data_IF_888386776558
#
_entry.id   IF_888386776558
#
_cell.length_a   1.000
_cell.length_b   1.000
_cell.length_c   1.000
_cell.angle_alpha   90.00
_cell.angle_beta   90.00
_cell.angle_gamma   90.00
#
_symmetry.space_group_name_H-M   'P 1'
#
loop_
_entity.id
_entity.type
_entity.pdbx_description
1 polymer ?
#
# COMPACT_ATOMS: atom_id res chain seq x y z
N UNK A 1 -2.01 12.60 -10.39
CA UNK A 1 -2.64 11.31 -11.03
C UNK A 1 -4.46 11.33 -10.90
N UNK A 2 -4.81 10.73 -11.90
CA UNK A 2 -6.57 10.43 -11.82
C UNK A 2 -6.12 8.72 -11.99
N UNK A 3 -7.41 8.03 -10.97
CA UNK A 3 -7.10 6.56 -11.34
C UNK A 3 -7.72 6.12 -12.53
N UNK A 4 -8.50 6.54 -13.62
CA UNK A 4 -8.28 6.51 -14.69
C UNK A 4 -7.54 6.21 -15.53
N UNK A 5 -6.11 6.83 -15.18
CA UNK A 5 -4.85 6.60 -15.57
C UNK A 5 -3.96 5.27 -15.52
N UNK A 6 -4.48 5.18 -14.35
CA UNK A 6 -3.69 3.84 -13.81
C UNK A 6 -4.64 2.58 -14.75
N UNK A 7 -6.08 2.71 -14.99
CA UNK A 7 -6.69 1.99 -16.30
C UNK A 7 -6.31 2.04 -17.67
N UNK A 8 -5.34 2.97 -18.16
CA UNK A 8 -4.77 3.66 -19.28
C UNK A 8 -3.63 3.13 -19.00
N UNK A 9 -2.51 2.78 -18.05
CA UNK A 9 -1.79 2.44 -17.86
C UNK A 9 -1.96 0.77 -17.77
N UNK A 10 -2.57 0.09 -17.57
CA UNK A 10 -3.21 -1.55 -17.91
C UNK A 10 -2.98 -1.76 -19.41
N UNK A 11 -3.97 -0.83 -20.24
CA UNK A 11 -4.26 -1.11 -21.54
C UNK A 11 -2.96 -0.77 -22.84
N UNK A 12 -2.07 0.34 -22.00
CA UNK A 12 -0.89 0.49 -22.18
C UNK A 12 0.23 -0.43 -21.95
N UNK A 13 -0.03 -1.35 -21.56
CA UNK A 13 1.22 -2.49 -20.91
C UNK A 13 2.01 -2.30 -20.26
N UNK A 14 1.81 -0.95 -19.36
CA UNK A 14 2.71 -0.30 -18.75
C UNK A 14 2.64 -0.89 -17.09
N UNK A 15 3.74 -0.83 -16.05
CA UNK A 15 3.46 -1.29 -14.83
C UNK A 15 3.13 -0.62 -13.79
N UNK A 16 2.13 -0.35 -13.22
CA UNK A 16 1.70 0.26 -11.79
C UNK A 16 2.73 0.03 -11.12
N UNK A 17 3.57 1.02 -10.28
CA UNK A 17 4.41 1.30 -9.71
C UNK A 17 3.69 1.69 -7.97
N UNK A 18 3.69 0.79 -6.84
CA UNK A 18 2.70 0.76 -5.99
C UNK A 18 3.38 1.09 -4.59
N UNK A 19 3.47 1.28 -3.94
CA UNK A 19 4.02 1.53 -2.69
C UNK A 19 3.05 1.97 -1.04
N UNK A 20 3.60 1.05 -0.01
CA UNK A 20 2.18 1.33 1.23
C UNK A 20 3.52 2.14 1.85
N UNK A 21 2.93 3.37 2.08
CA UNK A 21 3.62 4.42 3.12
C UNK A 21 2.47 5.15 4.22
N UNK A 22 3.60 5.35 5.62
CA UNK A 22 2.69 5.42 6.68
C UNK A 22 2.57 7.09 7.47
N UNK A 23 3.94 8.14 7.09
CA UNK A 23 3.99 9.27 6.97
C UNK A 23 4.07 10.19 5.87
N UNK A 24 4.02 11.27 6.52
CA UNK A 24 4.34 12.74 5.80
C UNK A 24 5.61 12.51 4.61
N UNK A 25 6.98 12.73 5.60
CA UNK A 25 7.91 12.46 5.07
C UNK A 25 8.48 11.46 3.54
N UNK A 26 7.76 9.60 4.13
CA UNK A 26 7.86 9.03 3.07
C UNK A 26 7.13 9.02 2.27
N UNK A 27 5.68 9.74 2.28
CA UNK A 27 5.39 9.73 1.27
C UNK A 27 5.58 11.17 0.42
N UNK A 28 5.97 12.42 0.43
CA UNK A 28 6.67 13.12 -0.31
C UNK A 28 7.93 11.97 -0.77
N UNK A 29 8.66 11.59 -0.46
CA UNK A 29 9.52 10.70 -0.92
C UNK A 29 8.70 9.40 -1.81
N UNK A 30 8.08 9.15 -1.78
CA UNK A 30 7.51 8.12 -2.32
C UNK A 30 6.75 8.64 -3.94
N UNK A 31 6.10 9.71 -3.27
CA UNK A 31 5.51 10.81 -4.61
C UNK A 31 6.75 11.51 -5.37
N UNK A 32 7.61 11.87 -5.10
CA UNK A 32 8.65 12.52 -5.86
C UNK A 32 9.69 11.46 -6.62
N UNK A 33 9.64 10.10 -5.50
CA UNK A 33 10.67 9.17 -6.79
C UNK A 33 9.64 8.57 -7.83
N UNK A 34 8.22 9.16 -8.21
CA UNK A 34 7.20 8.65 -9.20
C UNK A 34 6.59 8.01 -9.05
N UNK A 35 6.15 7.15 -8.12
CA UNK A 35 5.21 5.80 -8.02
C UNK A 35 3.97 5.96 -8.32
N UNK A 36 3.08 5.70 -9.05
CA UNK A 36 1.81 5.74 -9.59
C UNK A 36 0.85 5.63 -8.50
N UNK A 37 1.29 5.21 -7.34
CA UNK A 37 0.31 4.65 -6.23
C UNK A 37 0.93 4.50 -4.72
N UNK A 38 0.38 5.31 -4.40
CA UNK A 38 0.79 5.29 -2.00
C UNK A 38 -0.36 5.09 -1.60
N UNK A 39 -0.43 3.85 -0.96
CA UNK A 39 -1.18 3.13 -0.31
C UNK A 39 -1.01 3.35 1.52
N UNK A 40 -2.02 3.56 1.71
CA UNK A 40 -2.05 3.58 3.71
C UNK A 40 -2.09 2.32 4.41
N UNK A 41 -1.55 1.65 4.37
CA UNK A 41 -2.09 0.26 4.57
C UNK A 41 -2.10 -0.25 6.18
N UNK A 42 -2.94 -0.82 6.78
CA UNK A 42 -3.56 -0.86 8.08
C UNK A 42 -2.36 -1.67 8.76
N UNK A 43 -1.30 -2.28 7.94
CA UNK A 43 -0.20 -3.16 8.25
C UNK A 43 0.46 -2.10 9.32
N UNK A 44 0.30 -0.44 9.32
CA UNK A 44 0.87 0.07 10.01
C UNK A 44 0.96 0.00 11.26
N UNK A 45 -0.09 -0.61 12.04
CA UNK A 45 -0.62 -0.87 13.72
C UNK A 45 0.93 -1.90 13.96
N UNK A 46 1.10 -2.36 13.15
CA UNK A 46 2.19 -4.27 13.22
C UNK A 46 3.43 -3.05 13.23
N UNK A 47 3.55 -3.08 11.90
CA UNK A 47 5.17 -2.48 11.65
C UNK A 47 5.99 -1.44 12.05
N UNK A 48 5.14 -0.42 12.27
CA UNK A 48 5.52 0.65 12.93
C UNK A 48 4.86 1.20 13.91
N UNK A 49 3.96 0.73 14.59
CA UNK A 49 3.51 1.05 15.86
C UNK A 49 3.73 -0.43 17.00
N UNK A 50 4.08 -1.57 16.76
CA UNK A 50 4.31 -2.36 17.59
C UNK A 50 3.04 -3.20 17.79
N UNK A 51 2.08 -2.86 17.20
CA UNK A 51 0.49 -3.10 18.01
C UNK A 51 0.20 -4.81 17.48
N UNK A 52 -0.52 -5.29 18.11
CA UNK A 52 -1.33 -6.80 17.78
C UNK A 52 -1.57 -7.05 16.30
N UNK A 53 -1.59 -8.15 15.36
CA UNK A 53 -2.47 -7.66 14.18
C UNK A 53 -3.74 -7.39 14.17
N UNK A 54 -4.53 -6.73 13.45
CA UNK A 54 -5.78 -6.13 13.22
C UNK A 54 -6.10 -5.56 14.65
N UNK A 55 -5.37 -5.31 15.29
CA UNK A 55 -5.72 -4.21 16.47
C UNK A 55 -5.76 -2.45 16.33
N UNK A 56 -5.16 -2.48 14.85
CA UNK A 56 -5.82 -0.69 14.49
C UNK A 56 -7.07 -0.56 14.14
N UNK A 57 -6.73 0.82 14.94
CA UNK A 57 -8.65 0.98 14.87
C UNK A 57 -9.16 2.47 12.83
N UNK A 58 -10.30 2.40 13.21
CA UNK A 58 -10.36 3.78 12.04
C UNK A 58 -9.88 5.08 12.72
N UNK A 59 -10.09 5.29 13.54
CA UNK A 59 -9.72 6.39 14.03
C UNK A 59 -8.16 6.62 13.66
N UNK A 60 -7.52 5.34 14.00
CA UNK A 60 -5.70 5.95 13.68
C UNK A 60 -5.88 5.75 12.43
N UNK A 61 -6.26 5.18 11.79
CA UNK A 61 -6.15 5.18 9.94
C UNK A 61 -6.37 6.36 9.47
N UNK A 62 -7.29 7.07 10.07
CA UNK A 62 -8.13 8.51 9.30
C UNK A 62 -6.76 9.35 9.72
N UNK A 63 -5.98 9.67 10.96
CA UNK A 63 -4.92 9.76 11.38
C UNK A 63 -3.56 10.12 10.18
N UNK A 64 -3.25 9.02 10.11
CA UNK A 64 -2.54 8.23 9.28
C UNK A 64 -2.66 8.59 7.58
N UNK A 65 -3.96 8.28 7.04
CA UNK A 65 -4.29 8.64 5.67
C UNK A 65 -4.60 10.33 5.53
N UNK A 66 -4.62 11.18 6.53
CA UNK A 66 -4.68 12.09 6.72
C UNK A 66 -3.10 13.07 6.66
N UNK A 67 -1.87 12.29 7.32
CA UNK A 67 -0.94 12.57 7.06
C UNK A 67 -0.04 11.98 5.80
N UNK A 68 -0.19 11.09 5.29
CA UNK A 68 -0.10 10.72 3.83
C UNK A 68 -0.28 11.62 2.79
N UNK A 69 -1.89 12.01 3.06
CA UNK A 69 -2.72 13.07 1.97
C UNK A 69 -1.82 14.31 1.84
N UNK A 70 -1.43 14.72 2.72
CA UNK A 70 -0.08 16.10 2.98
C UNK A 70 0.70 15.62 2.24
N UNK A 71 1.47 14.45 2.23
CA UNK A 71 2.86 14.61 1.23
C UNK A 71 3.08 14.23 -0.14
N UNK A 72 1.73 13.32 -0.32
CA UNK A 72 1.05 12.58 -1.81
C UNK A 72 0.08 13.96 -2.65
N UNK A 73 1.34 14.59 -4.08
CA UNK A 73 0.38 15.61 -4.81
C UNK A 73 0.36 14.96 -6.27
N UNK A 74 0.99 14.15 -5.94
CA UNK A 74 1.16 13.05 -7.70
C UNK A 74 0.63 11.85 -8.09
N UNK A 75 0.48 11.15 -7.26
CA UNK A 75 0.21 9.41 -7.09
C UNK A 75 -1.20 10.05 -6.54
N UNK A 76 -2.11 8.90 -7.36
CA UNK A 76 -3.35 8.26 -6.64
C UNK A 76 -2.97 7.67 -5.01
N UNK A 77 -3.65 8.55 -3.82
CA UNK A 77 -3.54 7.53 -2.54
C UNK A 77 -5.09 6.90 -2.49
N UNK A 78 -4.81 5.76 -2.37
CA UNK A 78 -5.51 4.66 -1.65
C UNK A 78 -5.65 4.55 0.32
N UNK A 79 -6.36 3.97 0.72
CA UNK A 79 -6.14 3.67 2.22
C UNK A 79 -6.82 2.71 2.53
N UNK A 80 -6.35 1.85 2.98
CA UNK A 80 -7.20 0.43 3.32
C UNK A 80 -7.83 0.53 4.46
N UNK A 81 -9.68 0.30 4.62
CA UNK A 81 -10.01 0.11 5.82
C UNK A 81 -9.69 -0.89 6.65
N UNK A 82 -9.35 -0.53 8.61
CA UNK A 82 -8.78 -1.91 9.05
C UNK A 82 -10.01 -3.03 8.95
N UNK A 83 -9.28 -3.83 9.26
CA UNK A 83 -9.79 -5.18 8.99
C UNK A 83 -11.71 -5.98 9.81
N UNK A 84 -11.38 -4.81 11.41
CA UNK A 84 -12.36 -4.61 11.77
C UNK A 84 -13.41 -3.51 11.76
N UNK A 85 -13.41 -2.81 10.69
CA UNK A 85 -14.59 -1.66 10.18
C UNK A 85 -14.01 -1.71 8.56
N UNK A 86 -14.85 -2.74 7.92
CA UNK A 86 -15.13 -2.97 6.50
C UNK A 86 -16.40 -1.92 6.31
N UNK A 87 -16.25 -1.80 4.93
CA UNK A 87 -17.74 -0.82 5.09
C UNK A 87 -17.73 0.07 4.67
N UNK A 88 -19.26 0.58 4.41
CA UNK A 88 -19.60 1.77 4.06
C UNK A 88 -19.35 3.30 4.90
N UNK A 89 -19.44 3.14 5.65
CA UNK A 89 -19.00 4.40 6.70
C UNK A 89 -17.20 4.46 6.72
N UNK A 90 -16.62 3.03 6.85
CA UNK A 90 -15.17 3.35 6.68
C UNK A 90 -14.98 3.99 5.67
N UNK A 91 -15.26 3.94 4.06
CA UNK A 91 -15.02 4.36 3.18
C UNK A 91 -15.66 5.80 3.23
N UNK A 92 -16.66 5.98 3.45
CA UNK A 92 -16.62 7.52 3.54
C UNK A 92 -15.74 8.07 4.08
N UNK A 93 -15.64 7.79 5.56
CA UNK A 93 -14.76 8.64 6.26
C UNK A 93 -13.35 8.92 5.68
N UNK A 94 -12.76 7.66 5.36
CA UNK A 94 -11.27 7.58 4.57
C UNK A 94 -11.21 8.22 3.31
N UNK A 95 -12.51 7.95 2.75
CA UNK A 95 -12.71 9.42 1.60
C UNK A 95 -12.64 10.77 1.85
N UNK A 96 -13.15 11.15 2.85
CA UNK A 96 -13.24 12.44 3.46
C UNK A 96 -11.88 12.82 4.10
N UNK A 97 -10.96 11.96 4.52
CA UNK A 97 -9.90 11.91 5.07
C UNK A 97 -8.86 12.42 3.92
N UNK A 98 -8.95 12.09 2.51
CA UNK A 98 -8.63 12.79 1.89
C UNK A 98 -7.93 11.60 0.60
N UNK A 99 -8.17 10.08 0.59
CA UNK A 99 -7.99 8.59 -0.07
C UNK A 99 -8.83 9.01 -1.13
N UNK A 100 -8.49 9.25 -2.18
CA UNK A 100 -8.57 9.01 -3.74
C UNK A 100 -9.53 7.51 -4.24
N UNK A 101 -9.10 6.77 -3.14
CA UNK A 101 -9.63 5.19 -3.17
C UNK A 101 -9.81 4.57 -2.06
N UNK A 102 -10.52 3.74 -1.41
CA UNK A 102 -10.36 2.72 -0.34
C UNK A 102 -10.14 1.08 -0.69
N UNK A 103 -9.79 0.85 -0.05
CA UNK A 103 -9.06 -0.63 0.08
C UNK A 103 -9.97 -1.22 0.74
N UNK A 104 -10.75 -2.63 0.34
CA UNK A 104 -11.86 -3.02 1.06
C UNK A 104 -10.98 -4.48 1.02
N UNK A 105 -11.34 -5.51 1.79
CA UNK A 105 -11.51 -7.32 1.45
C UNK A 105 -12.96 -7.40 2.02
N UNK A 106 -13.39 -6.89 0.86
CA UNK A 106 -15.50 -7.31 0.77
C UNK A 106 -15.58 -8.07 -0.42
N UNK A 107 -17.36 -8.33 0.13
CA UNK A 107 -18.36 -9.30 -1.06
C UNK A 107 -18.37 -8.00 -2.20
N UNK A 108 -18.82 -8.67 -3.45
CA UNK A 108 -19.22 -7.60 -4.33
C UNK A 108 -20.17 -6.96 -4.31
N UNK A 109 -20.84 -7.76 -3.07
CA UNK A 109 -22.63 -6.67 -2.83
C UNK A 109 -22.15 -5.38 -2.38
N UNK A 110 -20.80 -5.27 -1.25
CA UNK A 110 -20.26 -4.28 -0.58
C UNK A 110 -19.39 -3.47 -1.55
N UNK A 111 -18.39 -4.20 -2.33
CA UNK A 111 -17.77 -2.89 -3.02
C UNK A 111 -18.82 -2.18 -3.86
N UNK A 112 -20.22 -2.60 -4.39
CA UNK A 112 -21.01 -1.97 -5.39
C UNK A 112 -21.99 -1.11 -4.17
N UNK A 113 -22.05 -1.57 -2.82
CA UNK A 113 -22.93 -0.66 -2.31
C UNK A 113 -21.92 1.22 -1.72
N UNK A 114 -20.20 0.71 -1.81
CA UNK A 114 -19.76 1.71 -1.49
C UNK A 114 -19.37 2.81 -2.80
N UNK A 115 -19.14 1.85 -4.42
CA UNK A 115 -19.04 2.53 -5.51
C UNK A 115 -20.53 3.21 -5.75
N UNK A 116 -21.87 3.15 -5.35
CA UNK A 116 -22.72 3.58 -5.42
C UNK A 116 -22.77 5.51 -4.93
N UNK A 117 -22.19 5.10 -3.60
CA UNK A 117 -21.99 6.30 -2.67
C UNK A 117 -20.77 6.72 -3.62
N UNK A 118 -20.55 6.90 -4.45
CA UNK A 118 -18.92 7.11 -4.84
C UNK A 118 -17.77 7.60 -4.48
N UNK A 119 -17.42 6.21 -3.62
CA UNK A 119 -16.04 6.02 -3.31
C UNK A 119 -15.32 5.25 -4.35
N UNK A 120 -14.36 5.33 -4.83
CA UNK A 120 -14.20 4.27 -5.64
C UNK A 120 -13.26 3.24 -5.09
N UNK A 121 -13.35 2.03 -5.17
CA UNK A 121 -12.75 0.88 -4.60
C UNK A 121 -11.42 0.61 -5.40
N UNK A 122 -10.56 -0.12 -4.23
CA UNK A 122 -9.37 -1.29 -4.42
C UNK A 122 -10.17 -2.50 -3.82
N UNK A 123 -10.56 -3.31 -4.66
CA UNK A 123 -10.48 -4.85 -3.87
C UNK A 123 -9.42 -4.92 -4.05
N UNK A 124 -9.45 -6.26 -2.54
CA UNK A 124 -8.72 -7.25 -2.24
C UNK A 124 -8.90 -8.72 -2.32
N UNK A 125 -8.29 -9.27 -3.00
CA UNK A 125 -9.14 -11.05 -2.91
C UNK A 125 -7.81 -11.48 -2.47
N UNK A 126 -7.96 -12.98 -2.31
CA UNK A 126 -6.42 -13.94 -1.74
C UNK A 126 -6.86 -14.79 -2.99
N UNK A 127 -5.26 -15.16 -3.82
CA UNK A 127 -5.30 -16.58 -3.96
C UNK A 127 -4.61 -17.69 -3.23
N UNK A 128 -4.35 -18.75 -3.24
CA UNK A 128 -2.92 -19.67 -2.64
C UNK A 128 -3.78 -21.11 -3.26
N UNK A 129 -2.97 -21.98 -2.48
CA UNK A 129 -2.97 -23.04 -2.77
C UNK A 129 -3.80 -23.95 -2.51
N UNK A 130 -4.50 -24.89 -3.57
CA UNK A 130 -5.91 -25.20 -3.91
C UNK A 130 -6.78 -24.81 -4.35
N UNK A 131 -7.04 -23.41 -5.13
CA UNK A 131 -8.20 -22.58 -5.48
C UNK A 131 -7.72 -22.59 -7.00
N UNK A 132 -8.75 -23.27 -7.62
CA UNK A 132 -8.41 -23.22 -9.27
C UNK A 132 -8.33 -21.79 -9.74
N UNK A 133 -7.89 -21.25 -10.60
CA UNK A 133 -7.89 -20.67 -11.32
C UNK A 133 -9.01 -19.94 -12.33
N UNK A 134 -9.83 -20.54 -12.67
CA UNK A 134 -10.73 -20.39 -12.74
C UNK A 134 -12.30 -19.85 -11.72
N UNK A 135 -12.02 -20.37 -10.53
CA UNK A 135 -12.69 -19.97 -9.46
C UNK A 135 -12.03 -18.17 -9.15
N UNK A 136 -10.52 -17.82 -9.11
CA UNK A 136 -10.09 -16.98 -9.02
C UNK A 136 -10.85 -15.39 -10.28
N UNK A 137 -10.42 -16.48 -11.06
CA UNK A 137 -11.03 -15.42 -12.54
C UNK A 137 -12.28 -15.18 -12.53
N UNK A 138 -13.24 -15.72 -11.71
CA UNK A 138 -14.85 -15.33 -11.77
C UNK A 138 -15.21 -14.83 -10.82
N UNK A 139 -14.36 -14.46 -9.18
CA UNK A 139 -14.07 -13.79 -8.35
C UNK A 139 -14.03 -12.47 -8.68
N UNK A 140 -12.77 -12.07 -9.36
CA UNK A 140 -12.19 -11.23 -10.13
C UNK A 140 -13.38 -10.08 -11.25
N UNK A 141 -13.75 -11.42 -11.70
CA UNK A 141 -15.11 -10.56 -12.46
C UNK A 141 -16.10 -9.83 -11.64
N UNK A 142 -16.60 -10.96 -10.86
CA UNK A 142 -17.30 -10.38 -10.10
C UNK A 142 -17.54 -8.83 -9.37
N UNK A 143 -16.00 -8.33 -8.85
CA UNK A 143 -15.40 -7.23 -8.13
C UNK A 143 -15.59 -6.50 -9.14
N UNK A 144 -15.11 -6.67 -10.39
CA UNK A 144 -15.00 -5.58 -11.47
C UNK A 144 -16.35 -5.34 -12.17
N UNK A 145 -17.49 -6.12 -12.10
CA UNK A 145 -18.78 -5.89 -12.12
C UNK A 145 -19.40 -5.01 -11.07
N UNK A 146 -18.83 -5.25 -10.06
CA UNK A 146 -19.30 -4.19 -8.66
C UNK A 146 -18.71 -3.02 -8.81
N UNK A 147 -17.82 -3.28 -9.50
CA UNK A 147 -17.47 -1.55 -9.82
C UNK A 147 -15.80 -1.12 -9.47
N UNK A 148 -15.62 -1.83 -9.10
CA UNK A 148 -14.09 -2.19 -8.82
C UNK A 148 -13.10 -1.39 -9.25
N UNK A 149 -12.76 -0.43 -9.21
CA UNK A 149 -11.41 0.54 -9.94
C UNK A 149 -9.96 -0.19 -10.35
N UNK A 150 -9.53 -0.76 -9.06
CA UNK A 150 -8.27 -1.99 -8.83
C UNK A 150 -8.87 -2.64 -8.11
N UNK A 151 -7.57 -3.75 -8.53
CA UNK A 151 -7.98 -5.21 -7.58
C UNK A 151 -6.44 -5.51 -7.02
N UNK A 152 -6.51 -5.70 -5.84
CA UNK A 152 -4.87 -6.21 -4.79
C UNK A 152 -5.22 -7.93 -5.13
N UNK A 153 -4.75 -8.69 -5.82
CA UNK A 153 -4.41 -9.83 -5.93
C UNK A 153 -3.36 -10.47 -5.10
N UNK A 154 -3.32 -11.18 -3.95
CA UNK A 154 -2.16 -11.43 -3.02
C UNK A 154 -2.04 -13.04 -3.19
N UNK A 155 -1.26 -12.96 -2.40
CA UNK A 155 -0.75 -14.80 -3.03
C UNK A 155 -0.88 -15.09 -4.44
N UNK A 156 -0.85 -14.81 -5.92
CA UNK A 156 -1.81 -14.81 -7.23
C UNK A 156 -0.80 -15.93 -7.56
N UNK A 157 0.01 -16.43 -7.65
CA UNK A 157 0.71 -17.25 -8.02
C UNK A 157 0.88 -16.88 -9.65
N UNK A 158 1.95 -17.28 -10.56
CA UNK A 158 1.90 -17.11 -11.58
C UNK A 158 0.80 -17.19 -13.12
N UNK A 159 0.12 -18.49 -12.66
CA UNK A 159 -0.53 -19.21 -13.44
C UNK A 159 -2.12 -18.28 -13.32
N UNK A 160 -2.50 -17.94 -12.01
CA UNK A 160 -4.06 -17.48 -11.44
C UNK A 160 -3.43 -16.05 -11.73
N UNK A 161 -2.29 -15.32 -11.38
CA UNK A 161 -2.41 -13.94 -11.79
C UNK A 161 -2.39 -13.71 -13.10
N UNK A 162 -1.73 -14.58 -14.22
CA UNK A 162 -2.06 -13.67 -15.39
C UNK A 162 -3.22 -14.32 -16.10
N UNK A 163 -4.51 -15.27 -15.40
CA UNK A 163 -4.94 -15.72 -16.30
C UNK A 163 -6.53 -14.57 -15.92
N UNK A 164 -6.22 -13.91 -14.26
CA UNK A 164 -6.84 -12.97 -13.92
C UNK A 164 -6.43 -11.75 -14.48
N UNK A 165 -5.35 -11.42 -14.86
CA UNK A 165 -5.23 -10.08 -15.30
C UNK A 165 -5.49 -10.01 -16.07
N UNK A 166 -5.27 -11.25 -17.56
CA UNK A 166 -5.77 -11.05 -18.79
C UNK A 166 -7.64 -11.20 -18.96
N UNK A 167 -8.36 -11.60 -17.48
CA UNK A 167 -9.69 -11.39 -17.58
C UNK A 167 -10.54 -10.58 -17.31
N UNK A 168 -10.15 -9.59 -16.80
CA UNK A 168 -10.54 -8.41 -16.10
C UNK A 168 -9.90 -6.78 -17.02
N UNK A 169 -10.42 -6.39 -17.19
CA UNK A 169 -10.31 -4.67 -17.94
C UNK A 169 -9.72 -3.83 -16.86
N UNK A 170 -10.30 -3.82 -15.85
CA UNK A 170 -9.47 -3.20 -14.59
C UNK A 170 -7.88 -3.37 -13.91
N UNK A 171 -6.65 -2.57 -13.42
CA UNK A 171 -5.87 -3.52 -13.60
C UNK A 171 -5.71 -4.09 -12.26
N UNK A 172 -5.30 -5.20 -12.20
CA UNK A 172 -4.19 -6.41 -11.47
C UNK A 172 -3.05 -6.00 -10.65
N UNK A 173 -2.44 -5.43 -9.59
CA UNK A 173 -1.71 -5.56 -9.06
C UNK A 173 -1.76 -6.28 -7.40
N UNK A 174 -0.59 -6.49 -7.24
CA UNK A 174 -0.39 -7.48 -5.34
C UNK A 174 0.68 -7.17 -4.83
N UNK A 175 1.04 -6.94 -3.61
CA UNK A 175 1.68 -6.57 -2.65
C UNK A 175 2.51 -8.44 -2.30
N UNK A 176 1.56 -8.66 -1.28
CA UNK A 176 1.98 -10.58 -0.91
C UNK A 176 1.71 -11.24 -1.98
N UNK A 177 2.94 -11.66 -2.57
CA UNK A 177 3.06 -13.26 -3.33
C UNK A 177 2.39 -12.89 -4.90
N UNK A 178 2.31 -11.62 -4.96
CA UNK A 178 2.48 -11.07 -6.46
C UNK A 178 3.68 -11.00 -7.61
N UNK A 179 3.60 -11.28 -8.31
CA UNK A 179 5.07 -11.01 -9.33
C UNK A 179 5.00 -10.36 -10.87
N UNK A 180 5.74 -10.71 -11.66
CA UNK A 180 5.75 -9.96 -12.82
C UNK A 180 4.38 -9.80 -13.68
N UNK A 181 4.32 -11.26 -13.98
CA UNK A 181 2.82 -11.30 -14.49
C UNK A 181 1.17 -10.25 -13.92
N UNK A 182 1.43 -9.73 -13.35
CA UNK A 182 0.21 -8.60 -12.73
C UNK A 182 0.19 -7.57 -13.84
N UNK A 183 -0.60 -6.45 -13.25
CA UNK A 183 -0.05 -5.13 -14.06
C UNK A 183 0.58 -4.25 -13.46
N UNK A 184 1.09 -4.54 -12.20
CA UNK A 184 1.65 -3.81 -11.31
C UNK A 184 2.48 -4.71 -10.15
N UNK A 185 3.31 -4.39 -8.89
CA UNK A 185 3.52 -3.95 -7.77
C UNK A 185 3.61 -3.32 -6.54
N UNK A 186 3.12 -3.51 -5.37
CA UNK A 186 2.85 -2.75 -4.41
C UNK A 186 4.25 -3.39 -3.41
N UNK A 187 4.90 -2.57 -2.52
CA UNK A 187 5.66 -2.92 -1.44
C UNK A 187 5.38 -2.36 -0.74
N UNK A 188 5.76 -2.32 0.90
CA UNK A 188 5.84 -1.56 1.88
C UNK A 188 7.07 -0.71 2.19
N UNK A 189 6.79 0.33 1.67
CA UNK A 189 8.09 1.23 1.49
C UNK A 189 9.78 0.74 2.60
N UNK A 190 8.89 0.80 3.67
CA UNK A 190 9.96 0.89 4.57
C UNK A 190 10.88 -0.73 4.51
N UNK A 191 9.88 -1.75 4.03
CA UNK A 191 10.55 -3.41 3.79
C UNK A 191 11.17 -3.13 2.66
N UNK A 192 11.23 -2.40 1.31
CA UNK A 192 11.63 -1.61 0.14
C UNK A 192 13.01 -1.38 0.45
N UNK A 193 13.52 -0.32 1.38
CA UNK A 193 14.64 0.21 1.81
C UNK A 193 15.10 0.00 3.12
N UNK A 194 14.85 -1.26 3.41
CA UNK A 194 15.42 -1.67 4.78
C UNK A 194 15.58 -1.07 6.13
N UNK A 195 14.59 0.25 6.31
CA UNK A 195 14.19 0.85 7.59
C UNK A 195 13.78 0.04 8.42
N UNK A 196 13.19 -1.32 8.78
CA UNK A 196 12.79 -1.52 9.95
C UNK A 196 14.06 -2.08 10.83
N UNK A 197 13.65 -2.11 12.03
CA UNK A 197 15.19 -2.82 12.85
C UNK A 197 15.78 -3.94 12.74
N UNK A 198 14.60 -5.31 12.30
CA UNK A 198 14.84 -6.39 11.98
C UNK A 198 16.07 -6.47 10.70
N UNK A 199 15.87 -5.14 9.55
CA UNK A 199 16.83 -5.35 8.97
C UNK A 199 18.51 -5.14 9.03
N UNK A 200 18.79 -4.94 10.24
CA UNK A 200 20.24 -4.81 10.90
C UNK A 200 20.75 -6.18 10.43
N UNK A 201 19.73 -7.21 10.72
CA UNK A 201 20.32 -8.66 10.99
C UNK A 201 20.07 -9.34 10.07
N UNK A 202 19.08 -9.07 9.45
CA UNK A 202 18.29 -9.63 8.11
C UNK A 202 19.59 -9.89 6.87
N UNK A 203 19.80 -10.91 6.18
CA UNK A 203 20.38 -11.13 5.20
C UNK A 203 19.23 -10.98 3.71
N UNK A 204 18.07 -10.38 3.76
CA UNK A 204 17.39 -10.11 2.78
C UNK A 204 17.83 -9.34 1.71
N UNK A 205 17.78 -9.34 0.60
CA UNK A 205 18.23 -8.30 -0.40
C UNK A 205 17.00 -7.40 -0.61
N UNK A 206 17.63 -5.62 0.06
CA UNK A 206 16.90 -4.34 -0.29
C UNK A 206 17.24 -3.58 -1.41
N UNK A 207 16.60 -2.60 -1.37
CA UNK A 207 17.37 -1.44 -2.34
C UNK A 207 18.29 -0.57 -1.60
N UNK A 208 18.03 -0.45 -0.12
CA UNK A 208 18.85 0.00 0.94
C UNK A 208 18.62 -0.75 2.72
N UNK A 209 19.99 -0.35 3.21
CA UNK A 209 19.55 -0.74 4.87
C UNK A 209 19.79 0.65 5.67
N UNK A 210 18.59 1.25 5.43
CA UNK A 210 18.33 2.37 5.70
C UNK A 210 18.37 2.08 7.58
N UNK A 211 17.99 1.25 7.79
CA UNK A 211 18.06 1.07 9.40
C UNK A 211 19.53 0.87 9.67
N UNK A 212 20.68 0.27 9.13
CA UNK A 212 21.87 0.33 9.27
C UNK A 212 22.79 2.00 9.05
N UNK A 213 22.27 2.57 8.55
CA UNK A 213 22.54 4.17 8.52
C UNK A 213 21.74 5.25 9.44
N UNK A 214 21.03 4.48 10.34
CA UNK A 214 20.14 5.20 10.96
C UNK A 214 21.55 5.06 12.36
N UNK A 215 21.02 3.26 12.52
CA UNK A 215 22.09 3.00 13.60
C UNK A 215 23.40 3.51 13.42
N UNK A 216 24.30 3.40 12.60
CA UNK A 216 25.19 4.28 12.32
C UNK A 216 25.75 6.16 12.97
N UNK A 217 24.89 6.72 12.28
CA UNK A 217 24.31 7.77 12.64
C UNK A 217 24.08 8.35 13.98
N UNK A 218 23.05 7.71 14.38
CA UNK A 218 22.38 7.89 15.91
C UNK A 218 23.83 7.59 17.05
N UNK A 219 24.70 6.86 16.56
CA UNK A 219 25.44 6.00 17.31
C UNK A 219 26.62 7.53 17.50
N UNK A 220 27.39 8.11 16.43
CA UNK A 220 27.99 9.18 16.09
C UNK A 220 27.69 10.18 16.36
N UNK A 221 26.48 10.50 16.51
CA UNK A 221 25.80 11.74 17.59
C UNK A 221 26.04 11.34 19.20
N UNK A 222 25.19 10.10 19.59
CA UNK A 222 25.83 9.93 20.83
C UNK A 222 27.22 10.03 21.29
N UNK A 223 27.84 9.25 19.93
CA UNK A 223 29.49 9.61 20.70
C UNK A 223 30.15 11.31 21.03
N UNK A 224 29.63 12.00 19.90
CA UNK A 224 29.87 13.51 20.09
C UNK A 224 29.06 14.15 21.11
N UNK A 225 28.22 14.01 21.62
CA UNK A 225 27.53 14.62 22.77
C UNK A 225 28.32 14.22 24.13
N UNK A 226 28.64 12.73 24.13
CA UNK A 226 28.94 12.47 25.55
C UNK A 226 30.57 12.93 25.62
N UNK A 227 31.17 12.88 24.40
CA UNK A 227 32.45 14.04 24.18
C UNK A 227 32.53 15.68 24.28
N UNK A 228 31.36 15.87 24.33
CA UNK A 228 31.68 17.52 24.50
C UNK A 228 31.32 18.30 23.44
N UNK A 229 31.65 17.23 22.38
CA UNK A 229 32.13 17.89 21.18
C UNK A 229 30.47 18.74 20.47
N UNK A 230 30.89 19.91 19.70
CA UNK A 230 29.87 20.03 18.60
C UNK A 230 29.17 19.61 17.99
N UNK A 231 27.67 19.62 18.06
CA UNK A 231 26.82 18.76 17.22
C UNK A 231 27.02 19.46 16.03
N UNK A 232 26.63 18.47 14.74
CA UNK A 232 26.63 18.55 13.48
C UNK A 232 25.20 18.99 13.21
N UNK A 233 25.06 20.57 12.39
CA UNK A 233 23.98 20.69 11.76
C UNK A 233 23.51 21.90 13.13
N UNK A 234 24.02 22.18 13.76
CA UNK A 234 23.94 23.12 14.59
C UNK A 234 24.50 24.23 14.55
N UNK A 235 23.96 25.60 14.13
CA UNK A 235 24.54 27.33 14.08
C UNK A 235 25.33 27.38 15.67
N UNK A 236 26.60 27.66 15.66
CA UNK A 236 27.04 28.56 16.64
C UNK A 236 25.86 29.66 16.89
#
# INVERSE_FOLDING_TARGET
MKISELGKMKRDSRKIVGVVAWDYQMAQIADRAGVDLVSVGDSVGVNLWGQEPDAITLEEMLVVCKAVRRGVKRAVLSCDAPARNQGLDAALRLKEAGADMVKLLASPAEVRAVVRAGVPVFAEFHGGDGIAPDQLVRRAKELEDAGASLLDFRHSGPVAGEAVSRAVSIPVIGGLGGGPWLDGRMRMAHAAIGYGFASLDSKAETYANVARVALDALSAYAADVRAGRQIKGQRA
#
